data_IF_272637296225
#
_entry.id   IF_272637296225
#
_cell.length_a   1.000
_cell.length_b   1.000
_cell.length_c   1.000
_cell.angle_alpha   90.00
_cell.angle_beta   90.00
_cell.angle_gamma   90.00
#
_symmetry.space_group_name_H-M   'P 1'
#
loop_
_entity.id
_entity.type
_entity.pdbx_description
1 polymer ?
#
# COMPACT_ATOMS: atom_id res chain seq x y z
N UNK A 1 -19.41 4.85 -2.56
CA UNK A 1 -19.50 6.48 -3.03
C UNK A 1 -19.72 6.66 -1.25
N UNK A 2 -20.89 6.49 -0.95
CA UNK A 2 -21.66 7.13 0.48
C UNK A 2 -20.47 6.56 1.28
N UNK A 3 -19.72 5.60 1.71
CA UNK A 3 -18.65 5.19 2.60
C UNK A 3 -17.56 6.13 2.26
N UNK A 4 -16.99 6.60 1.17
CA UNK A 4 -15.65 7.86 0.94
C UNK A 4 -16.09 8.65 1.27
N UNK A 5 -17.06 9.03 2.16
CA UNK A 5 -17.31 10.75 2.67
C UNK A 5 -16.79 10.44 4.40
N UNK A 6 -17.14 9.11 4.82
CA UNK A 6 -16.70 8.95 5.89
C UNK A 6 -15.19 8.09 6.76
N UNK A 7 -14.43 8.15 5.66
CA UNK A 7 -13.35 7.61 5.85
C UNK A 7 -11.91 8.69 5.43
N UNK A 8 -11.20 8.49 6.29
CA UNK A 8 -10.16 9.15 6.03
C UNK A 8 -9.13 8.97 4.55
N UNK A 9 -8.88 7.81 4.76
CA UNK A 9 -8.26 6.66 3.69
C UNK A 9 -8.67 5.58 3.12
N UNK A 10 -8.75 5.93 1.34
CA UNK A 10 -9.27 4.67 0.75
C UNK A 10 -7.67 3.93 0.34
N UNK A 11 -7.92 2.69 0.60
CA UNK A 11 -6.70 1.50 0.07
C UNK A 11 -7.58 0.44 -0.95
N UNK A 12 -7.32 0.73 -2.58
CA UNK A 12 -8.17 0.16 -3.54
C UNK A 12 -6.76 -0.25 -4.61
N UNK A 13 -7.06 -1.49 -5.20
CA UNK A 13 -6.14 -1.67 -6.58
C UNK A 13 -6.20 -0.90 -7.81
N UNK A 14 -5.66 -0.70 -8.83
CA UNK A 14 -5.55 -0.18 -9.68
C UNK A 14 -7.03 -0.32 -10.60
N UNK A 15 -7.57 -1.43 -10.39
CA UNK A 15 -8.45 -2.36 -11.78
C UNK A 15 -9.98 -2.13 -10.87
N UNK A 16 -9.72 -2.03 -9.62
CA UNK A 16 -10.99 -1.42 -8.97
C UNK A 16 -11.16 -0.03 -8.89
N UNK A 17 -9.86 0.50 -8.86
CA UNK A 17 -10.03 2.10 -8.78
C UNK A 17 -10.41 2.66 -9.96
N UNK A 18 -10.30 1.85 -11.21
CA UNK A 18 -10.78 2.51 -12.65
C UNK A 18 -12.15 2.27 -12.92
N UNK A 19 -12.49 0.79 -11.99
CA UNK A 19 -13.73 0.30 -11.96
C UNK A 19 -14.48 1.08 -11.61
N UNK A 20 -14.53 1.67 -10.25
CA UNK A 20 -15.12 2.25 -9.23
C UNK A 20 -15.27 3.37 -9.68
N UNK A 21 -14.68 4.68 -10.49
CA UNK A 21 -14.31 5.88 -11.07
C UNK A 21 -14.43 5.86 -12.49
N UNK A 22 -14.84 5.21 -12.64
CA UNK A 22 -14.83 4.82 -14.37
C UNK A 22 -13.93 5.89 -15.44
N UNK A 23 -12.77 5.76 -14.78
CA UNK A 23 -11.76 6.43 -15.19
C UNK A 23 -10.20 5.74 -15.36
N UNK A 24 -9.50 6.08 -16.52
CA UNK A 24 -8.39 5.00 -16.77
C UNK A 24 -7.06 5.49 -16.26
N UNK A 25 -6.94 6.63 -16.54
CA UNK A 25 -5.92 7.20 -15.72
C UNK A 25 -5.42 7.30 -13.85
N UNK A 26 -4.84 6.85 -13.29
CA UNK A 26 -4.77 6.62 -11.99
C UNK A 26 -4.72 7.81 -11.50
N UNK A 27 -4.52 9.24 -12.00
CA UNK A 27 -4.40 10.58 -11.16
C UNK A 27 -5.81 10.88 -10.78
N UNK A 28 -7.00 11.10 -12.32
CA UNK A 28 -7.70 11.27 -12.59
C UNK A 28 -8.72 10.05 -11.28
N UNK A 29 -8.35 8.60 -11.22
CA UNK A 29 -9.04 8.24 -10.13
C UNK A 29 -8.80 8.89 -9.09
N UNK A 30 -7.71 8.76 -8.53
CA UNK A 30 -7.52 9.73 -7.00
C UNK A 30 -8.40 10.77 -6.92
N UNK A 31 -7.79 11.75 -8.38
CA UNK A 31 -9.16 13.37 -7.79
C UNK A 31 -10.17 12.67 -7.57
N UNK A 32 -10.86 12.15 -8.15
CA UNK A 32 -12.57 11.74 -8.47
C UNK A 32 -12.36 11.22 -6.91
N UNK A 33 -11.90 10.01 -6.45
CA UNK A 33 -12.68 9.50 -4.95
C UNK A 33 -12.13 10.85 -3.84
N UNK A 34 -10.86 11.63 -3.80
CA UNK A 34 -10.88 12.70 -3.00
C UNK A 34 -11.97 13.80 -3.30
N UNK A 35 -12.56 13.83 -4.31
CA UNK A 35 -13.92 14.60 -4.72
C UNK A 35 -15.25 14.48 -4.09
N UNK A 36 -14.81 13.23 -3.66
CA UNK A 36 -15.49 12.50 -2.67
C UNK A 36 -16.12 12.53 -1.43
N UNK A 37 -14.61 12.97 -0.51
CA UNK A 37 -14.56 13.46 0.46
C UNK A 37 -13.25 12.60 1.10
N UNK A 38 -12.15 11.63 0.20
CA UNK A 38 -11.15 10.85 0.62
C UNK A 38 -9.94 11.83 1.01
N UNK A 39 -9.56 12.33 2.33
CA UNK A 39 -8.31 12.86 2.43
C UNK A 39 -7.11 12.04 1.98
N UNK A 40 -6.82 10.70 2.18
CA UNK A 40 -5.67 10.02 1.67
C UNK A 40 -6.42 8.65 0.15
N UNK A 41 -5.57 8.91 -1.18
CA UNK A 41 -5.77 7.49 -1.99
C UNK A 41 -4.48 7.35 -2.18
N UNK A 42 -4.69 5.43 -1.68
CA UNK A 42 -3.70 4.88 -2.14
C UNK A 42 -3.97 3.60 -2.96
N UNK A 43 -3.49 3.43 -4.25
CA UNK A 43 -3.45 3.13 -5.41
C UNK A 43 -2.74 2.21 -5.52
N UNK A 44 -2.87 1.15 -5.00
CA UNK A 44 -2.01 -0.62 -5.23
C UNK A 44 -2.00 -0.49 -6.86
N UNK A 45 -0.60 -1.26 -7.33
CA UNK A 45 -0.47 -1.59 -8.68
C UNK A 45 0.32 -3.34 -8.51
N UNK A 46 0.28 -3.88 -7.88
CA UNK A 46 0.84 -4.99 -7.99
C UNK A 46 2.28 -5.05 -7.91
N UNK A 47 2.95 -5.68 -8.36
CA UNK A 47 4.34 -6.13 -8.68
C UNK A 47 4.86 -4.69 -9.27
N UNK A 48 4.52 -3.47 -9.40
CA UNK A 48 5.24 -2.09 -9.97
C UNK A 48 4.53 -1.03 -8.29
N UNK A 49 3.81 -1.59 -7.18
CA UNK A 49 4.04 -0.66 -5.87
C UNK A 49 2.96 0.08 -5.75
N UNK A 50 2.83 1.04 -5.56
CA UNK A 50 1.72 1.72 -5.29
C UNK A 50 1.97 3.77 -5.63
N UNK A 51 0.74 4.12 -5.62
CA UNK A 51 0.84 5.26 -5.83
C UNK A 51 -0.32 5.62 -4.65
N UNK A 52 0.21 7.14 -3.52
CA UNK A 52 -0.48 7.64 -2.84
C UNK A 52 -0.85 8.85 -2.98
N UNK A 53 -1.83 9.30 -3.11
CA UNK A 53 -2.45 11.02 -3.32
C UNK A 53 -2.81 11.11 -1.77
N UNK A 54 -2.32 12.64 -1.57
CA UNK A 54 -2.59 13.29 -0.89
C UNK A 54 -2.45 15.05 -1.03
N UNK A 55 -3.62 16.03 -0.58
CA UNK A 55 -3.29 17.18 -0.96
C UNK A 55 -3.09 17.32 -2.65
N UNK A 56 -2.27 18.15 -2.76
CA UNK A 56 -2.07 17.80 -4.28
C UNK A 56 -0.58 17.15 -4.55
N UNK A 57 -0.61 16.02 -3.62
CA UNK A 57 1.05 15.21 -3.70
C UNK A 57 0.75 14.44 -4.27
N UNK A 58 1.51 13.92 -5.12
CA UNK A 58 1.39 12.25 -5.23
C UNK A 58 3.04 11.68 -4.88
N UNK A 59 2.76 10.56 -3.88
CA UNK A 59 4.17 9.78 -3.53
C UNK A 59 3.81 8.40 -4.06
N UNK A 60 4.69 8.30 -4.56
CA UNK A 60 4.96 6.99 -5.06
C UNK A 60 6.06 6.10 -4.45
N UNK A 61 5.14 4.58 -4.70
CA UNK A 61 6.48 3.36 -3.93
C UNK A 61 6.75 2.45 -4.90
N UNK A 62 7.83 1.94 -4.73
CA UNK A 62 8.35 1.08 -5.68
C UNK A 62 7.75 -0.60 -5.28
N UNK A 63 7.57 -1.44 -5.59
CA UNK A 63 7.32 -2.12 -5.04
C UNK A 63 8.31 -3.21 -4.62
N UNK A 64 8.40 -4.39 -4.06
CA UNK A 64 9.82 -5.34 -3.31
C UNK A 64 10.19 -6.15 -4.67
N UNK A 65 11.58 -5.81 -5.31
CA UNK A 65 11.53 -7.00 -6.52
C UNK A 65 11.82 -7.97 -5.96
N UNK A 66 10.86 -9.36 -5.62
CA UNK A 66 10.80 -11.10 -5.77
C UNK A 66 11.63 -11.55 -6.92
N UNK A 67 12.34 -12.45 -7.06
CA UNK A 67 12.79 -13.34 -7.68
C UNK A 67 11.12 -14.59 -8.48
N UNK A 68 10.51 -14.81 -6.73
CA UNK A 68 9.60 -15.84 -6.91
C UNK A 68 8.34 -15.65 -6.02
N UNK A 69 7.23 -15.12 -6.99
CA UNK A 69 5.97 -15.07 -6.74
C UNK A 69 5.03 -16.03 -6.54
N UNK A 70 4.78 -16.87 -5.53
CA UNK A 70 4.31 -17.93 -5.71
C UNK A 70 2.39 -17.93 -5.78
N UNK A 71 1.82 -17.03 -4.51
CA UNK A 71 0.39 -16.66 -4.83
C UNK A 71 0.34 -15.08 -4.62
N UNK A 72 -0.42 -14.66 -5.05
CA UNK A 72 -0.61 -13.08 -4.79
C UNK A 72 -1.95 -13.13 -3.70
N UNK A 73 -1.98 -13.80 -3.69
CA UNK A 73 -3.29 -13.40 -3.15
C UNK A 73 -3.57 -12.98 -1.36
N UNK A 74 -4.35 -12.31 -0.95
CA UNK A 74 -4.33 -11.86 0.12
C UNK A 74 -2.62 -10.81 0.83
N UNK A 75 -1.88 -10.58 -0.95
CA UNK A 75 -1.30 -9.57 -0.89
C UNK A 75 -1.80 -7.97 -0.37
N UNK A 76 -2.98 -7.47 -1.04
CA UNK A 76 -3.33 -6.48 -0.68
C UNK A 76 -3.95 -6.44 0.45
N UNK A 77 -4.38 -7.71 1.73
CA UNK A 77 -4.89 -7.53 2.92
C UNK A 77 -3.96 -7.36 3.77
N UNK A 78 -2.44 -7.82 3.61
CA UNK A 78 -1.16 -7.87 3.92
C UNK A 78 -1.07 -6.41 3.79
N UNK A 79 -0.79 -5.83 3.07
CA UNK A 79 -0.56 -4.02 2.55
C UNK A 79 -1.56 -3.29 3.72
N UNK A 80 -2.56 -3.76 3.54
CA UNK A 80 -3.95 -2.79 4.12
C UNK A 80 -3.48 -3.06 5.75
N UNK A 81 -3.33 -4.33 6.20
CA UNK A 81 -2.75 -4.42 7.53
C UNK A 81 -1.87 -3.84 8.00
N UNK A 82 -1.15 -4.17 7.45
CA UNK A 82 0.54 -3.80 7.73
C UNK A 82 0.71 -2.43 8.22
N UNK A 83 -0.19 -1.74 7.17
CA UNK A 83 -0.04 -0.31 6.81
C UNK A 83 -0.90 1.06 8.57
N UNK A 84 -2.25 -0.42 8.70
CA UNK A 84 -2.68 0.30 9.33
C UNK A 84 -1.94 -0.10 10.85
N UNK A 85 -1.82 -1.30 11.34
CA UNK A 85 -1.20 -1.88 12.17
C UNK A 85 0.49 -1.01 12.43
N UNK A 86 1.35 -0.14 11.86
CA UNK A 86 2.08 0.59 11.74
C UNK A 86 1.55 1.99 12.28
N UNK A 87 0.70 2.33 11.87
CA UNK A 87 0.01 4.02 12.05
C UNK A 87 -0.29 3.59 13.12
N UNK A 88 -1.34 2.45 13.76
CA UNK A 88 -1.80 2.29 15.10
C UNK A 88 -1.20 2.36 15.96
N UNK A 89 0.54 1.53 15.77
CA UNK A 89 1.56 1.52 16.66
C UNK A 89 2.67 3.05 17.12
N UNK A 90 2.10 4.04 16.45
CA UNK A 90 2.99 5.23 16.07
C UNK A 90 1.89 6.30 16.96
N UNK A 91 0.73 5.29 17.14
CA UNK A 91 -0.50 6.70 17.46
C UNK A 91 -0.73 7.90 17.17
N UNK A 92 -0.10 7.97 15.70
CA UNK A 92 0.05 9.18 14.50
C UNK A 92 -0.50 8.91 13.25
N UNK A 93 -1.01 10.44 12.84
CA UNK A 93 -1.45 10.44 11.26
C UNK A 93 -1.38 11.39 10.70
N UNK A 94 0.53 11.99 11.00
CA UNK A 94 1.68 12.72 10.82
C UNK A 94 2.07 11.90 9.53
N UNK A 95 1.87 13.18 8.41
CA UNK A 95 2.15 12.27 6.37
C UNK A 95 3.23 11.71 6.68
N UNK A 96 4.31 12.30 7.43
CA UNK A 96 5.49 11.16 7.52
C UNK A 96 5.88 9.91 7.72
N UNK A 97 4.82 9.91 8.75
CA UNK A 97 4.16 8.26 9.45
C UNK A 97 3.59 7.71 8.42
N UNK A 98 2.75 8.37 7.27
CA UNK A 98 1.71 7.65 6.59
C UNK A 98 2.93 7.19 5.89
N UNK A 99 3.28 8.35 4.73
CA UNK A 99 4.18 7.36 3.70
C UNK A 99 5.01 6.57 4.37
N UNK A 100 5.33 6.40 5.57
CA UNK A 100 5.92 5.07 5.76
C UNK A 100 5.21 4.13 6.23
N UNK A 101 3.52 4.27 6.62
CA UNK A 101 3.06 3.34 6.55
C UNK A 101 2.80 2.67 5.29
N UNK A 102 2.84 3.34 4.24
CA UNK A 102 2.46 3.13 2.42
C UNK A 102 3.51 1.86 2.04
N UNK A 103 5.36 2.49 2.61
CA UNK A 103 6.51 1.39 2.55
C UNK A 103 6.04 -0.08 3.12
N UNK A 104 5.95 -0.04 4.80
CA UNK A 104 5.43 -0.79 5.41
C UNK A 104 4.45 -1.60 4.51
N UNK A 105 3.45 -1.12 4.39
CA UNK A 105 2.60 -2.19 3.47
C UNK A 105 2.90 -2.96 2.24
N UNK A 106 3.87 -1.99 1.13
CA UNK A 106 4.45 -3.07 0.00
C UNK A 106 5.60 -4.11 0.62
N UNK A 107 6.12 -3.28 1.89
CA UNK A 107 7.16 -4.83 2.57
C UNK A 107 6.83 -6.17 2.77
N UNK A 108 5.37 -5.74 3.62
CA UNK A 108 4.37 -6.69 4.24
C UNK A 108 3.96 -7.43 2.96
N UNK A 109 3.05 -7.01 2.02
CA UNK A 109 2.74 -7.70 1.11
C UNK A 109 3.77 -8.57 0.14
N UNK A 110 4.92 -8.35 0.20
CA UNK A 110 5.85 -8.72 -0.55
C UNK A 110 5.70 -10.30 -0.06
N UNK A 111 6.45 -10.30 1.65
CA UNK A 111 6.17 -11.48 2.22
C UNK A 111 5.16 -12.67 2.14
N UNK A 112 4.02 -12.14 1.94
CA UNK A 112 2.67 -12.44 1.54
C UNK A 112 3.03 -13.39 0.29
N UNK A 113 3.21 -12.74 -0.89
CA UNK A 113 3.06 -13.51 -2.21
C UNK A 113 4.45 -14.66 -2.41
N UNK A 114 5.40 -14.68 -0.83
CA UNK A 114 6.56 -15.78 -1.55
C UNK A 114 6.16 -17.27 -1.14
N UNK A 115 4.81 -16.95 -0.43
CA UNK A 115 4.19 -18.62 -0.07
C UNK A 115 2.76 -18.77 -0.34
N UNK A 116 2.06 -19.85 -0.05
CA UNK A 116 0.86 -19.79 -0.23
C UNK A 116 -0.20 -19.28 0.93
N UNK A 117 -1.28 -18.83 0.73
CA UNK A 117 -2.25 -18.89 1.53
C UNK A 117 -1.24 -17.92 2.77
N UNK A 118 -1.58 -18.19 3.97
CA UNK A 118 -0.75 -17.13 5.24
C UNK A 118 0.52 -17.64 5.37
N UNK A 119 1.10 -18.71 4.99
CA UNK A 119 1.96 -19.39 5.27
C UNK A 119 3.61 -17.71 5.02
N UNK A 120 3.46 -17.25 4.07
CA UNK A 120 4.57 -16.27 3.85
C UNK A 120 4.60 -15.45 5.40
N UNK A 121 3.07 -14.66 5.67
CA UNK A 121 3.65 -14.04 7.05
C UNK A 121 3.63 -14.62 8.09
N UNK A 122 2.95 -16.36 8.76
CA UNK A 122 3.40 -16.55 9.81
C UNK A 122 4.44 -17.71 10.49
N UNK A 123 5.55 -17.09 8.94
CA UNK A 123 6.90 -17.65 9.16
C UNK A 123 7.78 -16.37 8.88
N UNK A 124 7.42 -15.25 9.24
CA UNK A 124 8.12 -14.31 9.17
C UNK A 124 8.82 -14.26 10.52
N UNK A 125 10.17 -14.25 11.42
CA UNK A 125 10.92 -13.88 12.25
C UNK A 125 11.00 -12.47 12.51
N UNK A 126 11.28 -12.16 13.88
CA UNK A 126 11.43 -10.64 14.63
C UNK A 126 12.90 -10.44 13.61
N UNK A 127 12.92 -9.24 13.61
CA UNK A 127 14.17 -8.67 13.16
C UNK A 127 13.93 -8.84 11.09
N UNK A 128 12.84 -10.03 10.95
CA UNK A 128 12.98 -10.05 9.06
C UNK A 128 12.35 -9.06 8.36
N UNK A 129 11.22 -8.02 9.34
CA UNK A 129 10.04 -6.90 8.29
C UNK A 129 11.70 -5.99 8.54
N UNK A 130 12.07 -5.57 9.48
CA UNK A 130 13.55 -4.29 9.45
C UNK A 130 14.28 -5.29 8.31
N UNK A 131 14.92 -5.79 8.48
CA UNK A 131 15.58 -6.28 7.10
C UNK A 131 15.57 -6.15 5.73
N UNK A 132 14.46 -6.36 5.96
CA UNK A 132 13.52 -6.27 4.24
C UNK A 132 13.09 -4.48 4.21
N UNK A 133 13.21 -3.52 5.06
CA UNK A 133 12.89 -2.44 4.86
C UNK A 133 14.26 -1.70 4.26
N UNK A 134 15.29 -2.32 5.31
CA UNK A 134 16.29 -1.52 4.94
C UNK A 134 16.79 -1.99 3.16
N UNK A 135 16.83 -3.43 2.65
CA UNK A 135 17.23 -3.99 1.64
C UNK A 135 16.08 -2.90 0.53
N UNK A 136 14.63 -2.63 0.86
CA UNK A 136 13.89 -1.57 0.26
C UNK A 136 14.56 -0.18 -0.21
N UNK A 137 14.88 0.33 1.07
CA UNK A 137 15.30 1.70 1.52
C UNK A 137 16.82 1.80 -0.17
N UNK A 138 17.84 0.19 -0.14
CA UNK A 138 18.97 0.49 -0.76
C UNK A 138 18.37 0.37 -2.21
N UNK A 139 17.21 -0.42 -2.19
CA UNK A 139 17.00 -0.37 -3.68
C UNK A 139 16.09 0.87 -4.26
N UNK A 140 16.05 1.73 -3.83
CA UNK A 140 15.05 3.19 -4.07
C UNK A 140 15.81 4.49 -3.98
N UNK A 141 17.25 3.86 -3.16
CA UNK A 141 18.31 4.98 -2.73
C UNK A 141 19.02 5.21 -4.61
N UNK A 142 19.37 6.73 -4.77
CA UNK A 142 20.27 6.51 -5.75
C UNK A 142 20.96 8.08 -5.59
#
# INVERSE_FOLDING_TARGET
IKMIKNVDAVVINDEEAKLLTKEHNLIKCAKKMKQWGAKYVIIKKGEHGSLMFYDDVVFPTAGFSLENVVDPTGAGDSFAGAMIGYLASRNTTKISEIKKAVVYGNVLGSFAVERYGLDGLLKIKKGDIGKRIKSYEKMIQF
#
